data_IF_003981237644
#
_entry.id   IF_003981237644
#
_cell.length_a   1.000
_cell.length_b   1.000
_cell.length_c   1.000
_cell.angle_alpha   90.00
_cell.angle_beta   90.00
_cell.angle_gamma   90.00
#
_symmetry.space_group_name_H-M   'P 1'
#
loop_
_entity.id
_entity.type
_entity.pdbx_description
1 polymer ?
#
# COMPACT_ATOMS: atom_id res chain seq x y z
N UNK A 1 1.36 6.15 10.71
CA UNK A 1 1.23 6.48 9.43
C UNK A 1 0.45 7.60 9.43
N UNK A 2 -1.47 7.03 10.19
CA UNK A 2 -1.85 8.87 9.79
C UNK A 2 -1.13 9.89 9.55
N UNK A 3 -0.29 10.49 10.47
CA UNK A 3 0.72 11.39 11.14
C UNK A 3 0.97 11.90 10.18
N UNK A 4 1.87 11.01 9.14
CA UNK A 4 2.53 11.20 7.86
C UNK A 4 2.41 11.32 6.95
N UNK A 5 0.90 10.80 6.53
CA UNK A 5 0.07 11.09 5.11
C UNK A 5 -1.14 11.67 5.29
N UNK A 6 -1.43 12.23 6.30
CA UNK A 6 -2.79 13.33 6.24
C UNK A 6 -3.26 14.43 5.97
N UNK A 7 -2.12 15.30 5.47
CA UNK A 7 -1.54 16.78 4.78
C UNK A 7 -1.29 16.43 3.31
N UNK A 8 -0.60 14.95 2.62
CA UNK A 8 -0.14 14.42 1.49
C UNK A 8 -1.41 14.50 0.53
N UNK A 9 -1.71 15.09 -0.63
CA UNK A 9 -2.63 14.80 -1.75
C UNK A 9 -2.39 12.88 -2.01
N UNK A 10 -3.47 13.24 -2.24
CA UNK A 10 -3.53 11.27 -3.17
C UNK A 10 -3.59 12.03 -4.47
N UNK A 11 -1.97 11.51 -5.14
CA UNK A 11 -2.13 12.03 -6.82
C UNK A 11 -2.35 10.56 -7.73
N UNK A 12 -2.39 9.63 -7.12
CA UNK A 12 -2.52 8.01 -8.24
C UNK A 12 -3.48 7.60 -7.44
N UNK A 13 -4.13 6.79 -8.03
CA UNK A 13 -5.22 5.55 -7.16
C UNK A 13 -5.03 4.38 -8.18
N UNK A 14 -4.75 3.32 -8.25
CA UNK A 14 -5.08 2.08 -9.05
C UNK A 14 -5.18 0.55 -7.94
N UNK A 15 -5.93 -0.05 -8.70
CA UNK A 15 -5.75 -1.79 -8.80
C UNK A 15 -4.84 -2.47 -9.83
N UNK A 16 -4.25 -3.25 -8.45
CA UNK A 16 -2.84 -4.18 -8.95
C UNK A 16 -3.73 -5.45 -9.79
N UNK A 17 -4.85 -5.59 -9.18
CA UNK A 17 -5.62 -6.86 -9.58
C UNK A 17 -7.19 -6.54 -10.19
N UNK A 18 -7.17 -8.00 -11.10
CA UNK A 18 -8.42 -7.55 -11.89
C UNK A 18 -10.04 -8.00 -11.23
N UNK A 19 -9.82 -8.45 -9.46
CA UNK A 19 -10.91 -8.54 -8.84
C UNK A 19 -10.80 -7.36 -8.07
N UNK A 20 -10.06 -6.14 -8.02
CA UNK A 20 -10.25 -5.41 -7.33
C UNK A 20 -9.99 -5.34 -5.70
N UNK A 21 -9.12 -6.27 -5.61
CA UNK A 21 -9.04 -6.56 -3.94
C UNK A 21 -7.73 -6.05 -3.49
N UNK A 22 -6.55 -5.59 -4.41
CA UNK A 22 -5.22 -5.46 -4.23
C UNK A 22 -5.26 -3.94 -4.82
N UNK A 23 -5.51 -2.81 -3.92
CA UNK A 23 -5.29 -1.67 -4.32
C UNK A 23 -3.52 -0.92 -3.96
N UNK A 24 -3.43 0.29 -5.15
CA UNK A 24 -2.18 0.91 -5.01
C UNK A 24 -2.71 2.35 -4.87
N UNK A 25 -1.95 3.11 -3.77
CA UNK A 25 -2.56 4.50 -3.79
C UNK A 25 -1.04 5.33 -3.72
N UNK A 26 -0.78 6.22 -4.66
CA UNK A 26 0.63 7.29 -4.31
C UNK A 26 -0.10 8.48 -4.01
N UNK A 27 0.88 9.54 -3.05
CA UNK A 27 0.76 10.47 -2.46
C UNK A 27 2.01 11.39 -3.08
N UNK A 28 1.74 12.72 -2.75
CA UNK A 28 2.68 14.36 -3.47
C UNK A 28 4.08 14.06 -2.90
N UNK A 29 3.77 13.55 -2.14
CA UNK A 29 5.33 13.28 -1.27
C UNK A 29 6.33 11.97 -1.94
N UNK A 30 5.97 11.49 -2.83
CA UNK A 30 6.46 10.24 -3.14
C UNK A 30 6.03 8.51 -2.44
N UNK A 31 4.86 9.10 -1.34
CA UNK A 31 4.56 7.33 -0.35
C UNK A 31 4.12 7.01 -1.40
N UNK A 32 3.87 5.24 -1.02
CA UNK A 32 3.20 4.58 -1.77
C UNK A 32 2.38 3.59 -0.65
N UNK A 33 0.85 4.05 -1.13
CA UNK A 33 0.27 2.38 -0.13
C UNK A 33 -0.30 1.25 -0.97
N UNK A 34 0.05 0.09 -0.70
CA UNK A 34 -0.45 -1.00 -1.48
C UNK A 34 -1.10 -1.84 -0.33
N UNK A 35 -2.57 -2.22 -0.16
CA UNK A 35 -3.45 -2.75 0.33
C UNK A 35 -3.66 -3.76 -0.12
N UNK A 36 -3.68 -5.08 0.28
CA UNK A 36 -4.19 -6.61 0.28
C UNK A 36 -5.43 -6.77 1.24
N UNK A 37 -6.65 -6.39 0.42
CA UNK A 37 -8.07 -6.62 1.21
C UNK A 37 -8.52 -8.63 0.51
N UNK A 38 -7.50 -8.98 -0.09
CA UNK A 38 -7.89 -10.70 -0.74
C UNK A 38 -6.89 -11.66 0.84
N UNK A 39 -8.00 -13.28 0.34
CA UNK A 39 -7.35 -14.07 1.47
C UNK A 39 -5.97 -14.68 1.03
N UNK A 40 -5.45 -14.06 -0.32
CA UNK A 40 -4.32 -14.18 -0.84
C UNK A 40 -3.01 -14.13 -0.74
N UNK A 41 -1.59 -14.19 -0.13
CA UNK A 41 -0.81 -13.31 -0.83
C UNK A 41 -0.52 -12.33 -2.13
N UNK A 42 0.08 -11.13 -1.70
CA UNK A 42 0.09 -10.77 -3.60
C UNK A 42 1.73 -10.28 -3.67
N UNK A 43 2.28 -10.60 -4.75
CA UNK A 43 3.24 -10.32 -5.22
C UNK A 43 3.23 -8.92 -5.97
N UNK A 44 4.26 -7.85 -5.53
CA UNK A 44 4.18 -6.69 -6.02
C UNK A 44 5.18 -6.85 -7.30
N UNK A 45 5.05 -5.77 -8.49
CA UNK A 45 6.30 -6.28 -9.16
C UNK A 45 7.85 -5.61 -8.50
N UNK A 46 7.94 -5.37 -7.59
CA UNK A 46 9.16 -4.90 -6.99
C UNK A 46 9.92 -5.90 -6.45
N UNK A 47 9.26 -7.78 -6.33
CA UNK A 47 9.31 -8.44 -5.43
C UNK A 47 9.11 -8.87 -3.76
N UNK A 48 8.28 -7.57 -3.44
CA UNK A 48 7.79 -7.67 -2.34
C UNK A 48 6.56 -8.38 -2.41
N UNK A 49 6.05 -9.02 -1.23
CA UNK A 49 4.96 -9.72 -0.82
C UNK A 49 4.10 -9.06 0.50
N UNK A 50 2.42 -8.51 -0.24
CA UNK A 50 1.84 -8.49 0.93
C UNK A 50 0.74 -9.36 1.25
N UNK A 51 0.96 -9.91 2.50
CA UNK A 51 0.28 -10.80 3.17
C UNK A 51 -0.93 -10.49 2.96
N UNK A 52 -2.42 -11.70 3.34
CA UNK A 52 -3.82 -11.86 3.28
C UNK A 52 -4.26 -10.66 3.98
N UNK A 53 -5.08 -9.53 4.10
CA UNK A 53 -5.72 -8.38 4.64
C UNK A 53 -4.73 -7.85 5.09
N UNK A 54 -3.92 -7.52 4.35
CA UNK A 54 -2.44 -6.53 4.92
C UNK A 54 -2.54 -5.47 4.20
N UNK A 55 -1.58 -4.41 4.92
CA UNK A 55 -0.93 -3.59 4.35
C UNK A 55 0.40 -3.00 4.03
N UNK A 56 1.12 -2.82 3.17
CA UNK A 56 2.39 -2.29 3.00
C UNK A 56 2.50 -0.84 2.55
N UNK A 57 3.55 0.12 3.15
CA UNK A 57 3.68 1.53 3.27
C UNK A 57 4.83 1.51 3.00
N UNK A 58 5.52 2.25 1.91
CA UNK A 58 6.72 2.44 1.47
C UNK A 58 6.31 4.50 1.53
N UNK A 59 7.54 5.09 2.54
CA UNK A 59 6.94 5.96 2.89
C UNK A 59 8.35 7.07 2.41
N UNK A 60 8.09 8.79 2.19
CA UNK A 60 8.83 9.33 1.24
C UNK A 60 10.37 9.45 2.25
N UNK A 61 9.84 9.39 3.26
CA UNK A 61 11.49 8.99 4.67
C UNK A 61 11.81 8.35 4.54
N UNK A 62 11.94 7.32 2.99
CA UNK A 62 12.87 5.67 3.53
C UNK A 62 12.40 4.54 4.37
N UNK A 63 11.13 4.97 5.35
CA UNK A 63 10.31 4.14 6.25
C UNK A 63 9.75 2.86 5.47
N UNK A 64 9.77 1.42 5.75
CA UNK A 64 8.96 1.14 4.95
C UNK A 64 7.98 -0.34 6.20
N UNK A 65 6.68 -0.18 6.50
CA UNK A 65 5.91 -0.66 7.10
C UNK A 65 5.11 -1.36 6.75
N UNK A 66 5.23 -2.57 7.21
CA UNK A 66 3.69 -3.86 6.89
C UNK A 66 3.11 -3.73 8.09
N UNK A 67 1.98 -3.72 7.89
CA UNK A 67 0.28 -3.15 9.08
C UNK A 67 -0.60 -4.54 8.89
N UNK A 68 -1.14 -4.69 8.90
CA UNK A 68 -2.08 -6.21 9.62
C UNK A 68 -2.96 -5.63 10.99
N UNK A 69 -4.51 -5.67 10.62
CA UNK A 69 -5.37 -5.75 11.93
C UNK A 69 -5.51 -6.82 12.83
N UNK A 70 -5.19 -6.65 13.79
CA UNK A 70 -5.10 -8.13 14.88
C UNK A 70 -6.72 -8.71 15.08
#
# INVERSE_FOLDING_TARGET
MHEQLWDKALVDFRWLDKQGQVQQTRFSDGSILSANFSAQPFKLAGGEVIAPHSLLAQLANGQTHQWQPK
#
